data_IF_433927299597
#
_entry.id   IF_433927299597
#
_cell.length_a   1.000
_cell.length_b   1.000
_cell.length_c   1.000
_cell.angle_alpha   90.00
_cell.angle_beta   90.00
_cell.angle_gamma   90.00
#
_symmetry.space_group_name_H-M   'P 1'
#
loop_
_entity.id
_entity.type
_entity.pdbx_description
1 polymer ?
#
# COMPACT_ATOMS: atom_id res chain seq x y z
N UNK A 1 -2.71 5.81 -22.29
CA UNK A 1 -3.68 4.59 -21.90
C UNK A 1 -3.94 4.50 -20.06
N UNK A 2 -5.21 4.03 -20.00
CA UNK A 2 -5.53 4.03 -18.29
C UNK A 2 -4.72 3.16 -17.95
N UNK A 3 -4.13 3.28 -16.51
CA UNK A 3 -3.09 2.42 -15.84
C UNK A 3 -4.07 1.51 -15.27
N UNK A 4 -3.77 0.04 -15.06
CA UNK A 4 -5.47 -0.70 -14.55
C UNK A 4 -4.85 -0.13 -12.95
N UNK A 5 -6.29 -0.45 -12.50
CA UNK A 5 -6.35 -0.20 -10.72
C UNK A 5 -5.43 -1.41 -10.17
N UNK A 6 -4.71 -0.50 -9.35
CA UNK A 6 -4.28 -1.76 -8.83
C UNK A 6 -3.55 -1.78 -6.53
N UNK A 7 -2.86 -2.85 -6.57
CA UNK A 7 -2.82 -2.42 -4.65
C UNK A 7 -1.12 -2.79 -4.60
N UNK A 8 -1.08 -2.22 -3.66
CA UNK A 8 0.59 -2.40 -3.46
C UNK A 8 0.61 -3.49 -2.07
N UNK A 9 1.53 -4.14 -1.73
CA UNK A 9 1.56 -5.10 -0.88
C UNK A 9 3.01 -5.01 -0.19
N UNK A 10 3.38 -5.01 1.08
CA UNK A 10 4.99 -4.12 1.69
C UNK A 10 4.94 -5.29 2.88
N UNK A 11 6.00 -6.84 2.46
CA UNK A 11 6.56 -7.70 3.55
C UNK A 11 7.37 -6.83 4.31
N UNK A 12 6.97 -6.25 5.86
CA UNK A 12 7.78 -5.84 6.81
C UNK A 12 7.30 -6.69 8.10
N UNK A 13 7.36 -7.46 8.16
CA UNK A 13 7.35 -8.90 9.21
C UNK A 13 8.72 -9.54 9.90
N UNK A 14 9.48 -9.58 8.86
CA UNK A 14 10.95 -10.09 9.25
C UNK A 14 11.72 -8.92 10.43
N UNK A 15 12.13 -9.91 10.93
CA UNK A 15 13.55 -9.22 11.97
C UNK A 15 14.63 -9.34 11.24
N UNK A 16 15.48 -7.87 11.24
CA UNK A 16 16.65 -7.16 10.68
C UNK A 16 17.59 -8.91 10.67
N UNK A 17 18.37 -8.73 9.87
CA UNK A 17 19.80 -9.84 9.55
C UNK A 17 20.28 -9.78 10.46
N UNK A 18 20.42 -8.47 10.53
CA UNK A 18 22.02 -7.82 11.46
C UNK A 18 21.61 -7.06 12.11
N UNK A 19 21.97 -7.12 13.51
CA UNK A 19 21.81 -6.06 14.50
C UNK A 19 21.77 -4.45 13.92
N UNK A 20 22.98 -4.04 13.61
CA UNK A 20 24.20 -3.13 12.97
C UNK A 20 22.89 -2.63 11.59
N UNK A 21 22.27 -3.43 11.28
CA UNK A 21 21.17 -3.16 9.96
C UNK A 21 20.57 -2.03 9.88
N UNK A 22 20.05 -0.76 8.71
CA UNK A 22 19.10 -0.21 9.01
C UNK A 22 17.69 -0.62 9.25
N UNK A 23 17.06 -0.21 10.20
CA UNK A 23 15.77 -0.53 10.33
C UNK A 23 14.46 0.00 9.00
N UNK A 24 13.54 -0.51 9.01
CA UNK A 24 12.34 -0.17 8.10
C UNK A 24 12.12 1.67 8.43
N UNK A 25 12.29 1.83 9.88
CA UNK A 25 11.75 3.16 10.48
C UNK A 25 13.22 3.79 10.19
N UNK A 26 13.82 3.29 9.71
CA UNK A 26 14.97 4.15 10.09
C UNK A 26 15.23 5.67 8.92
N UNK A 27 15.69 6.54 8.83
CA UNK A 27 15.57 7.62 7.98
C UNK A 27 16.69 7.15 6.72
N UNK A 28 15.97 7.41 5.38
CA UNK A 28 16.81 7.10 4.14
C UNK A 28 16.33 8.75 3.49
N UNK A 29 17.15 9.13 3.53
CA UNK A 29 16.95 11.01 3.15
C UNK A 29 16.20 11.68 4.34
N UNK A 30 14.79 12.19 3.56
CA UNK A 30 13.72 12.90 4.47
C UNK A 30 12.52 12.23 4.94
N UNK A 31 12.74 10.68 4.59
CA UNK A 31 11.19 9.61 4.66
C UNK A 31 11.92 8.69 5.67
N UNK A 32 11.66 7.55 6.07
CA UNK A 32 11.62 6.74 6.73
C UNK A 32 12.07 5.66 4.99
N UNK A 33 12.88 4.52 5.09
CA UNK A 33 12.63 3.19 4.40
C UNK A 33 11.03 2.79 3.74
N UNK A 34 10.47 2.71 5.01
CA UNK A 34 9.09 2.33 4.56
C UNK A 34 8.19 3.38 3.66
N UNK A 35 8.57 4.23 4.13
CA UNK A 35 7.48 5.70 4.14
C UNK A 35 7.76 5.99 2.44
N UNK A 36 9.32 5.66 2.17
CA UNK A 36 9.70 5.94 0.62
C UNK A 36 8.95 4.74 -0.40
N UNK A 37 9.25 3.15 -0.03
CA UNK A 37 8.37 2.30 0.02
C UNK A 37 6.39 2.90 -0.80
N UNK A 38 5.59 3.03 0.26
CA UNK A 38 4.73 4.01 0.28
C UNK A 38 3.89 4.83 -0.08
N UNK A 39 5.30 6.07 -0.58
CA UNK A 39 5.57 7.28 -1.20
C UNK A 39 5.56 6.47 -2.55
N UNK A 40 6.40 6.68 -3.15
CA UNK A 40 6.52 5.62 -4.63
C UNK A 40 5.01 4.97 -4.85
N UNK A 41 4.62 3.93 -4.17
CA UNK A 41 3.44 3.70 -4.58
C UNK A 41 2.37 4.23 -4.91
N UNK A 42 2.10 5.15 -4.09
CA UNK A 42 1.05 6.24 -3.99
C UNK A 42 1.46 7.12 -5.19
N UNK A 43 2.39 7.53 -5.55
CA UNK A 43 2.81 8.49 -6.89
C UNK A 43 2.26 7.76 -7.81
N UNK A 44 2.79 6.05 -7.59
CA UNK A 44 2.05 5.32 -9.13
C UNK A 44 0.62 4.95 -9.20
N UNK A 45 -0.23 5.91 -8.16
CA UNK A 45 -1.48 5.58 -8.33
C UNK A 45 -1.94 4.30 -7.69
N UNK A 46 -1.45 3.46 -6.77
CA UNK A 46 -1.89 2.91 -6.10
C UNK A 46 -3.00 2.98 -5.30
N UNK A 47 -4.30 1.73 -5.15
CA UNK A 47 -5.40 2.21 -4.55
C UNK A 47 -5.40 1.44 -3.13
N UNK A 48 -4.83 0.91 -2.65
CA UNK A 48 -4.36 -0.26 -1.10
C UNK A 48 -3.02 -0.55 -1.13
N UNK A 49 -2.51 0.14 -0.18
CA UNK A 49 -1.49 -0.33 0.10
C UNK A 49 -1.54 -1.04 1.36
N UNK A 50 -1.20 -2.30 1.21
CA UNK A 50 -1.04 -3.14 2.59
C UNK A 50 0.45 -3.06 3.56
N UNK A 51 0.68 -2.92 4.27
CA UNK A 51 1.93 -3.06 5.11
C UNK A 51 2.03 -4.35 6.46
N UNK A 52 2.39 -5.56 5.78
CA UNK A 52 1.99 -6.33 6.78
C UNK A 52 3.02 -6.21 7.63
N UNK A 53 3.18 -6.16 9.05
CA UNK A 53 3.97 -5.89 10.02
C UNK A 53 4.17 -7.18 11.39
N UNK A 54 5.28 -7.14 11.58
CA UNK A 54 5.33 -8.44 12.69
C UNK A 54 6.39 -8.33 13.45
N UNK A 55 7.91 -8.46 13.71
CA UNK A 55 8.86 -7.61 14.70
C UNK A 55 8.38 -6.27 14.76
N UNK A 56 8.66 -5.88 16.07
CA UNK A 56 8.36 -4.06 16.72
C UNK A 56 7.06 -4.08 16.20
N UNK A 57 6.42 -4.70 15.33
CA UNK A 57 4.86 -4.38 14.95
C UNK A 57 4.42 -3.21 15.59
N UNK A 58 4.10 -2.67 16.63
CA UNK A 58 3.22 -1.52 17.17
C UNK A 58 4.23 -0.13 17.22
N UNK A 59 5.42 -0.43 17.08
CA UNK A 59 6.20 0.93 16.68
C UNK A 59 5.92 1.16 15.25
N UNK A 60 6.39 0.45 14.42
CA UNK A 60 6.14 0.44 12.86
C UNK A 60 4.77 0.74 12.42
N UNK A 61 3.58 0.60 13.22
CA UNK A 61 2.30 0.76 12.97
C UNK A 61 1.88 2.39 13.17
N UNK A 62 2.43 2.76 14.42
CA UNK A 62 2.35 3.89 15.09
C UNK A 62 3.18 4.71 14.01
N UNK A 63 4.60 5.04 13.69
CA UNK A 63 5.26 5.51 12.11
C UNK A 63 4.74 5.58 11.61
N UNK A 64 3.67 4.48 10.69
CA UNK A 64 3.10 4.57 9.90
C UNK A 64 1.73 4.76 9.90
N UNK A 65 1.47 5.59 10.82
CA UNK A 65 0.44 6.12 11.29
C UNK A 65 -0.23 7.30 10.63
N UNK A 66 -0.97 7.85 9.50
CA UNK A 66 -1.66 8.83 8.55
C UNK A 66 -0.90 8.99 7.76
N UNK A 67 0.03 8.20 6.87
CA UNK A 67 0.98 7.31 5.91
C UNK A 67 -0.29 6.83 4.95
N UNK A 68 -1.62 6.35 5.25
CA UNK A 68 -2.77 6.10 4.18
C UNK A 68 -2.60 4.40 3.99
N UNK A 69 -1.22 3.71 4.57
CA UNK A 69 -0.89 2.49 4.58
C UNK A 69 -1.99 1.58 5.63
N UNK A 70 -2.36 0.45 5.23
CA UNK A 70 -3.05 -0.61 5.56
C UNK A 70 -2.16 -1.50 6.65
N UNK A 71 -2.10 -1.32 8.22
CA UNK A 71 -1.18 -2.43 8.28
C UNK A 71 -2.34 -3.83 8.84
N UNK A 72 -1.28 -4.76 8.76
CA UNK A 72 -1.59 -6.10 8.80
C UNK A 72 -0.59 -7.03 9.91
N UNK A 73 -1.04 -7.70 11.07
CA UNK A 73 0.02 -8.14 11.40
C UNK A 73 0.42 -9.89 11.57
N UNK A 74 1.45 -10.12 11.28
CA UNK A 74 1.36 -12.04 11.30
C UNK A 74 2.08 -11.73 12.67
N UNK A 75 0.88 -12.16 13.54
CA UNK A 75 1.74 -12.67 14.62
C UNK A 75 2.44 -13.94 14.69
N UNK A 76 3.25 -15.01 13.96
CA UNK A 76 3.70 -15.75 14.16
C UNK A 76 5.10 -15.71 12.93
N UNK A 77 5.36 -14.64 13.06
CA UNK A 77 6.63 -13.96 12.09
C UNK A 77 8.05 -14.28 12.60
N UNK A 78 7.74 -14.74 13.50
CA UNK A 78 9.04 -15.74 14.33
C UNK A 78 9.41 -16.94 13.93
N UNK A 79 8.35 -17.62 13.38
CA UNK A 79 8.47 -19.07 12.97
C UNK A 79 7.84 -19.59 11.52
N UNK A 80 7.02 -17.95 10.69
CA UNK A 80 7.04 -18.23 9.26
C UNK A 80 7.85 -17.41 8.49
N UNK A 81 7.69 -17.66 6.96
CA UNK A 81 8.81 -17.26 6.29
C UNK A 81 7.90 -16.13 5.30
N UNK A 82 8.34 -15.09 4.41
CA UNK A 82 8.06 -14.01 3.47
C UNK A 82 6.86 -14.80 2.98
N UNK A 83 6.81 -15.63 2.70
CA UNK A 83 5.34 -16.53 1.47
C UNK A 83 3.86 -16.58 2.81
N UNK A 84 4.05 -16.32 3.98
CA UNK A 84 3.01 -16.33 4.83
C UNK A 84 2.78 -14.56 5.16
N UNK A 85 3.48 -13.71 5.01
CA UNK A 85 3.34 -11.94 5.25
C UNK A 85 2.60 -11.94 3.71
N UNK A 86 2.85 -12.80 2.52
CA UNK A 86 2.67 -12.56 0.94
C UNK A 86 0.77 -13.08 1.51
N UNK A 87 0.74 -14.24 2.18
CA UNK A 87 -0.41 -14.48 2.34
C UNK A 87 -1.22 -13.94 2.76
N UNK A 88 -0.98 -13.63 3.91
CA UNK A 88 -1.96 -12.16 4.86
C UNK A 88 -2.47 -11.33 4.50
N UNK A 89 -1.48 -10.51 3.20
CA UNK A 89 -1.76 -9.27 2.55
C UNK A 89 -2.81 -9.80 1.24
N UNK A 90 -2.46 -10.84 0.22
CA UNK A 90 -3.22 -11.03 -0.84
C UNK A 90 -4.36 -11.78 -0.05
N UNK A 91 -4.70 -12.33 1.20
CA UNK A 91 -5.74 -12.77 1.32
C UNK A 91 -6.76 -11.39 1.53
N UNK A 92 -6.58 -10.24 2.31
CA UNK A 92 -6.83 -9.16 2.39
C UNK A 92 -7.37 -8.84 1.18
N UNK A 93 -6.40 -8.62 0.29
CA UNK A 93 -6.90 -7.80 -1.34
C UNK A 93 -7.74 -8.27 -2.20
N UNK A 94 -7.77 -9.75 -1.85
CA UNK A 94 -8.32 -10.98 -2.82
C UNK A 94 -9.95 -10.39 -2.90
N UNK A 95 -10.59 -9.64 -2.74
CA UNK A 95 -11.88 -9.22 -3.00
C UNK A 95 -11.86 -8.34 -4.14
N UNK A 96 -10.72 -7.56 -3.82
CA UNK A 96 -10.58 -6.64 -5.22
C UNK A 96 -10.42 -6.74 -6.70
N UNK A 97 -9.71 -8.09 -6.81
CA UNK A 97 -9.54 -8.79 -8.31
C UNK A 97 -8.99 -8.21 -9.05
N UNK A 98 -8.07 -6.83 -7.95
CA UNK A 98 -6.70 -6.08 -8.73
C UNK A 98 -5.43 -6.89 -8.36
N UNK A 99 -4.29 -6.52 -9.95
CA UNK A 99 -3.23 -6.83 -9.73
C UNK A 99 -2.66 -5.56 -8.25
N UNK A 100 -1.16 -7.00 -7.89
CA UNK A 100 -1.28 -6.37 -6.55
C UNK A 100 1.03 -6.28 -6.87
N UNK A 101 1.12 -5.70 -6.59
CA UNK A 101 2.47 -5.06 -6.58
C UNK A 101 3.42 -5.64 -5.36
N UNK A 102 4.16 -6.72 -5.05
CA UNK A 102 4.72 -7.07 -4.09
C UNK A 102 6.48 -6.78 -4.14
N UNK A 103 6.30 -6.25 -2.42
CA UNK A 103 8.04 -5.71 -2.30
C UNK A 103 8.13 -6.41 -0.79
N UNK A 104 9.61 -6.79 -0.77
CA UNK A 104 9.84 -6.74 0.96
C UNK A 104 10.13 -5.28 1.40
N UNK A 105 10.26 -5.03 2.62
CA UNK A 105 10.36 -3.74 2.79
C UNK A 105 11.83 -2.61 3.15
N UNK A 106 13.03 -4.00 3.07
CA UNK A 106 14.00 -3.74 2.60
C UNK A 106 14.93 -3.41 1.68
N UNK A 107 13.92 -2.91 0.45
CA UNK A 107 14.19 -2.90 -0.91
C UNK A 107 13.08 -1.38 -1.22
N UNK A 108 13.93 0.03 -0.69
CA UNK A 108 12.99 1.07 -1.02
C UNK A 108 13.25 1.97 -2.12
N UNK A 109 14.12 1.65 -2.94
CA UNK A 109 14.65 2.78 -4.22
C UNK A 109 13.95 2.23 -5.54
N UNK A 110 13.36 1.34 -6.08
CA UNK A 110 12.46 1.51 -7.13
C UNK A 110 11.78 2.66 -7.37
N UNK A 111 11.64 2.93 -9.00
CA UNK A 111 11.05 3.98 -8.98
C UNK A 111 9.46 3.82 -9.84
N UNK A 112 9.11 5.24 -9.88
CA UNK A 112 7.40 5.01 -10.35
C UNK A 112 7.21 4.35 -11.58
N UNK A 113 8.65 4.73 -12.31
CA UNK A 113 7.98 4.05 -13.53
C UNK A 113 8.39 3.00 -13.74
N UNK A 114 9.44 2.02 -12.83
CA UNK A 114 9.22 0.63 -12.77
C UNK A 114 7.94 -0.14 -12.58
N UNK A 115 6.85 0.44 -11.59
CA UNK A 115 5.55 0.19 -10.92
C UNK A 115 4.53 0.41 -12.44
N UNK A 116 5.00 1.31 -13.34
CA UNK A 116 4.41 1.47 -14.65
C UNK A 116 4.45 0.71 -15.36
N UNK A 117 5.90 0.25 -15.68
CA UNK A 117 6.55 -1.07 -16.87
C UNK A 117 6.03 -2.40 -16.51
N UNK A 118 5.98 -2.37 -15.36
CA UNK A 118 5.51 -3.86 -14.53
C UNK A 118 4.32 -3.89 -14.99
N UNK A 119 2.94 -2.91 -14.56
CA UNK A 119 1.64 -2.98 -15.13
C UNK A 119 1.76 -2.88 -16.39
N UNK A 120 2.24 -2.25 -17.40
CA UNK A 120 2.13 -2.35 -18.62
C UNK A 120 2.15 -3.57 -19.46
N UNK A 121 3.28 -4.21 -18.63
CA UNK A 121 3.51 -5.54 -19.47
C UNK A 121 2.04 -6.54 -19.13
N UNK A 122 0.89 -6.34 -18.80
CA UNK A 122 -0.51 -6.66 -18.97
C UNK A 122 0.00 -8.39 -18.43
N UNK A 123 1.19 -9.02 -17.74
CA UNK A 123 1.55 -10.26 -17.43
C UNK A 123 0.44 -10.50 -15.85
N UNK A 124 0.89 -12.11 -15.92
CA UNK A 124 -0.05 -12.33 -14.25
C UNK A 124 1.09 -12.72 -13.30
N UNK A 125 2.14 -12.44 -13.52
CA UNK A 125 3.60 -12.92 -13.52
C UNK A 125 4.74 -11.62 -13.93
N UNK A 126 4.77 -10.18 -13.36
CA UNK A 126 6.17 -9.69 -13.94
C UNK A 126 7.32 -9.60 -12.72
N UNK A 127 8.30 -9.83 -12.84
CA UNK A 127 9.91 -9.16 -12.10
C UNK A 127 10.77 -8.59 -13.16
N UNK A 128 11.00 -7.32 -12.47
CA UNK A 128 11.62 -5.96 -13.00
C UNK A 128 13.26 -6.24 -13.28
N UNK A 129 13.91 -6.70 -13.87
CA UNK A 129 14.91 -7.15 -14.30
C UNK A 129 15.92 -5.81 -14.64
N UNK A 130 17.52 -5.57 -14.27
CA UNK A 130 18.45 -5.00 -15.00
C UNK A 130 19.64 -5.60 -15.20
N UNK A 131 20.53 -5.42 -16.33
CA UNK A 131 21.79 -5.92 -16.21
C UNK A 131 21.61 -7.54 -16.05
N UNK A 132 20.08 -8.19 -16.74
CA UNK A 132 19.81 -9.97 -16.00
C UNK A 132 19.84 -10.25 -14.73
N UNK A 133 19.70 -8.89 -13.91
CA UNK A 133 19.63 -9.34 -12.66
C UNK A 133 17.87 -8.93 -11.89
N UNK A 134 17.76 -9.85 -11.28
CA UNK A 134 16.36 -10.02 -10.86
C UNK A 134 16.12 -9.13 -9.65
N UNK A 135 14.47 -8.27 -9.65
CA UNK A 135 14.48 -7.49 -8.59
C UNK A 135 13.27 -7.16 -8.39
N UNK A 136 12.97 -6.32 -7.14
CA UNK A 136 11.39 -6.24 -6.97
C UNK A 136 11.04 -4.67 -7.46
N UNK A 137 9.81 -4.15 -7.63
CA UNK A 137 8.81 -5.18 -6.85
C UNK A 137 7.95 -5.90 -8.24
N UNK A 138 7.65 -7.12 -7.10
CA UNK A 138 7.07 -8.03 -8.07
C UNK A 138 5.35 -7.85 -8.52
N UNK A 139 5.07 -8.00 -9.62
CA UNK A 139 3.38 -8.05 -10.45
C UNK A 139 3.19 -9.43 -10.09
N UNK A 140 1.67 -9.50 -9.48
CA UNK A 140 1.10 -10.43 -9.12
C UNK A 140 -0.18 -10.16 -9.76
N UNK A 141 -0.69 -10.85 -11.15
CA UNK A 141 -1.92 -10.43 -11.59
C UNK A 141 -3.23 -11.10 -10.86
N UNK A 142 -4.40 -10.93 -11.09
CA UNK A 142 -5.49 -10.96 -10.25
C UNK A 142 -5.61 -12.81 -10.76
N UNK A 143 -5.10 -13.56 -11.47
CA UNK A 143 -5.54 -14.57 -11.46
C UNK A 143 -4.50 -15.41 -10.90
N UNK A 144 -3.55 -15.12 -10.47
CA UNK A 144 -2.03 -15.60 -10.13
C UNK A 144 -2.24 -15.79 -8.55
N UNK A 145 -2.94 -15.13 -7.99
CA UNK A 145 -3.19 -14.73 -6.71
C UNK A 145 -4.32 -15.72 -6.01
N UNK A 146 -5.21 -16.29 -6.42
CA UNK A 146 -6.12 -17.90 -5.61
C UNK A 146 -4.62 -19.26 -5.75
N UNK A 147 -4.18 -19.03 -6.46
CA UNK A 147 -2.77 -20.35 -6.84
C UNK A 147 -2.15 -20.14 -5.70
N UNK A 148 -1.35 -18.59 -5.07
CA UNK A 148 -0.41 -18.29 -4.03
C UNK A 148 -1.32 -18.50 -2.88
N UNK A 149 -2.45 -18.37 -2.73
CA UNK A 149 -3.33 -18.41 -0.88
C UNK A 149 -3.32 -19.70 -1.05
N UNK A 150 -3.64 -20.89 -2.19
CA UNK A 150 -3.62 -22.37 -1.91
C UNK A 150 -2.16 -23.01 -1.83
N UNK A 151 -0.71 -22.29 -2.49
CA UNK A 151 0.40 -22.72 -2.00
C UNK A 151 0.38 -23.31 -0.56
N UNK A 152 0.80 -24.63 -0.22
CA UNK A 152 1.50 -25.43 0.96
C UNK A 152 2.66 -25.84 0.90
N UNK A 153 3.18 -25.43 -0.41
CA UNK A 153 4.83 -26.34 -1.09
C UNK A 153 6.01 -25.35 0.30
N UNK A 154 6.71 -26.34 0.02
CA UNK A 154 8.30 -25.29 0.43
C UNK A 154 9.18 -24.47 -0.43
N UNK A 155 9.65 -23.58 -0.13
CA UNK A 155 10.45 -22.72 -0.91
C UNK A 155 10.07 -21.43 -0.98
N UNK A 156 8.98 -20.89 -0.16
CA UNK A 156 8.45 -19.48 -0.01
C UNK A 156 7.98 -19.11 -1.29
N UNK A 157 7.56 -17.66 -1.66
CA UNK A 157 7.09 -16.98 -2.88
C UNK A 157 8.09 -17.30 -3.78
N UNK A 158 8.78 -17.15 -4.18
CA UNK A 158 10.11 -17.74 -5.11
C UNK A 158 9.51 -18.71 -6.05
N UNK A 159 9.16 -19.87 -5.00
CA UNK A 159 9.26 -21.44 -5.46
C UNK A 159 7.74 -21.63 -6.18
N UNK A 160 6.56 -20.62 -5.28
CA UNK A 160 5.67 -20.85 -5.43
C UNK A 160 5.33 -20.40 -6.58
N UNK A 161 5.67 -19.08 -7.18
CA UNK A 161 5.52 -18.43 -8.50
C UNK A 161 6.57 -19.21 -9.78
N UNK A 162 7.72 -20.02 -9.33
CA UNK A 162 8.30 -21.16 -10.27
C UNK A 162 7.05 -21.99 -10.87
N UNK A 163 6.07 -22.67 -9.64
CA UNK A 163 5.73 -23.94 -10.09
C UNK A 163 3.77 -23.21 -10.44
N UNK A 164 3.61 -22.02 -10.57
CA UNK A 164 2.51 -21.50 -11.20
C UNK A 164 2.47 -21.56 -12.15
N UNK A 165 1.01 -21.67 -12.98
CA UNK A 165 0.36 -22.12 -14.30
C UNK A 165 0.97 -20.60 -15.18
N UNK A 166 1.03 -20.22 -14.69
CA UNK A 166 1.53 -18.54 -15.25
C UNK A 166 2.91 -18.58 -15.84
N UNK A 167 3.51 -17.91 -16.84
CA UNK A 167 4.99 -17.82 -17.42
C UNK A 167 5.55 -16.40 -16.69
N UNK A 168 6.30 -16.39 -15.99
CA UNK A 168 7.04 -15.11 -15.49
C UNK A 168 7.42 -14.63 -16.52
N UNK A 169 6.74 -13.43 -16.82
CA UNK A 169 7.69 -12.03 -17.57
C UNK A 169 8.89 -11.25 -17.08
N UNK A 170 9.98 -10.92 -17.75
CA UNK A 170 10.96 -10.45 -17.24
C UNK A 170 10.97 -8.87 -18.18
N UNK A 171 11.02 -8.38 -17.08
CA UNK A 171 10.40 -6.73 -17.86
C UNK A 171 11.95 -6.21 -17.37
N UNK A 172 12.57 -5.38 -18.65
CA UNK A 172 14.06 -4.81 -18.72
C UNK A 172 13.54 -3.22 -18.15
N UNK A 173 14.10 -2.60 -17.10
CA UNK A 173 14.00 -1.46 -16.10
C UNK A 173 15.32 -0.76 -16.27
N UNK A 174 15.22 0.50 -16.61
CA UNK A 174 16.33 1.22 -16.36
C UNK A 174 16.52 1.46 -14.97
N UNK A 175 16.41 1.24 -13.87
CA UNK A 175 16.28 0.86 -12.43
C UNK A 175 17.32 0.30 -11.42
N UNK A 176 18.32 0.74 -11.41
CA UNK A 176 19.31 -0.36 -10.20
C UNK A 176 18.50 -0.56 -9.07
N UNK A 177 17.29 0.57 -8.73
CA UNK A 177 16.90 0.84 -7.25
C UNK A 177 16.09 -0.73 -6.64
N UNK A 178 16.03 -1.43 -8.13
CA UNK A 178 15.14 -2.72 -7.56
C UNK A 178 15.76 -3.98 -6.97
N UNK A 179 17.13 -3.74 -7.11
CA UNK A 179 18.48 -4.53 -6.27
C UNK A 179 18.92 -4.40 -5.06
N UNK A 180 18.34 -2.71 -4.97
CA UNK A 180 18.93 -1.91 -3.18
C UNK A 180 18.59 -3.04 -2.65
N UNK A 181 19.17 -3.61 -1.53
CA UNK A 181 18.62 -4.03 -0.34
C UNK A 181 19.13 -3.14 0.56
N UNK A 182 18.28 -2.59 1.65
CA UNK A 182 19.17 -1.13 2.61
C UNK A 182 19.37 -2.52 3.59
N UNK A 183 19.24 -3.47 4.04
CA UNK A 183 19.70 -4.26 5.48
C UNK A 183 21.42 -4.75 4.29
N UNK A 184 21.69 -4.73 3.55
CA UNK A 184 22.72 -5.36 2.99
C UNK A 184 23.82 -4.25 2.72
N UNK A 185 23.09 -3.10 2.49
CA UNK A 185 24.31 -1.61 1.64
C UNK A 185 24.42 -0.94 2.68
N UNK A 186 25.51 -0.95 3.23
CA UNK A 186 26.18 0.25 3.69
C UNK A 186 26.49 1.53 3.53
N UNK A 187 26.17 1.64 1.62
CA UNK A 187 26.45 3.09 1.50
C UNK A 187 24.94 3.11 0.44
N UNK A 188 24.37 4.11 1.44
CA UNK A 188 22.59 4.42 0.79
C UNK A 188 22.93 5.79 0.07
N UNK A 189 24.47 6.50 -0.14
CA UNK A 189 24.07 8.05 -0.44
C UNK A 189 24.38 7.92 -2.03
N UNK A 190 24.79 7.13 -2.66
CA UNK A 190 24.73 7.10 -4.21
C UNK A 190 23.75 6.65 -4.70
N UNK A 191 22.87 5.87 -4.54
CA UNK A 191 21.14 5.47 -4.81
C UNK A 191 20.22 6.44 -4.42
N UNK A 192 20.48 6.84 -2.73
CA UNK A 192 19.25 7.90 -2.78
C UNK A 192 19.65 9.57 -3.47
N UNK A 193 21.12 9.47 -3.68
CA UNK A 193 21.38 10.85 -4.25
C UNK A 193 20.85 10.56 -6.02
N UNK A 194 20.88 9.53 -7.14
CA UNK A 194 20.23 8.96 -7.76
C UNK A 194 18.62 9.11 -7.88
N UNK A 195 17.98 8.64 -6.82
CA UNK A 195 16.74 8.51 -6.44
C UNK A 195 16.18 10.37 -5.97
N UNK A 196 16.92 11.00 -5.44
CA UNK A 196 16.41 12.17 -5.62
C UNK A 196 16.55 13.14 -6.97
N UNK A 197 17.61 12.59 -7.88
CA UNK A 197 17.31 13.00 -9.06
C UNK A 197 16.05 12.43 -10.19
N UNK A 198 15.20 11.39 -9.47
CA UNK A 198 14.17 11.37 -10.26
C UNK A 198 13.19 12.53 -10.43
N UNK A 199 12.05 12.28 -11.88
CA UNK A 199 11.40 13.24 -11.93
C UNK A 199 10.03 13.43 -10.61
N UNK A 200 10.24 14.48 -10.31
CA UNK A 200 9.08 14.68 -9.74
C UNK A 200 7.55 14.65 -10.17
N UNK A 201 6.69 14.37 -9.61
CA UNK A 201 5.22 14.08 -9.74
C UNK A 201 3.87 14.52 -9.31
N UNK A 202 3.06 15.13 -9.57
CA UNK A 202 1.86 15.06 -8.90
C UNK A 202 1.47 15.33 -8.16
N UNK A 203 1.31 15.59 -6.78
CA UNK A 203 0.47 15.05 -5.27
C UNK A 203 -0.43 15.55 -4.99
N UNK A 204 -1.74 15.16 -5.76
CA UNK A 204 -2.68 15.82 -5.06
C UNK A 204 -3.28 14.99 -3.84
N UNK A 205 -4.25 15.76 -3.22
CA UNK A 205 -4.41 15.64 -1.62
C UNK A 205 -6.16 16.51 -1.62
N UNK A 206 -6.97 15.91 -1.49
CA UNK A 206 -8.09 16.62 -1.15
C UNK A 206 -8.82 16.28 0.40
N UNK A 207 -9.34 17.49 0.33
CA UNK A 207 -10.15 17.36 1.89
C UNK A 207 -11.68 18.07 1.76
N UNK A 208 -12.39 17.80 1.99
CA UNK A 208 -13.84 18.15 2.29
C UNK A 208 -14.07 19.25 3.21
N UNK A 209 -14.72 20.18 3.38
CA UNK A 209 -14.28 21.47 4.47
C UNK A 209 -16.31 21.96 4.57
N UNK A 210 -16.44 22.17 5.69
CA UNK A 210 -17.45 23.13 5.83
C UNK A 210 -17.01 24.47 6.74
N UNK A 211 -17.05 24.36 8.13
CA UNK A 211 -16.73 25.01 9.13
C UNK A 211 -14.93 24.81 9.26
N UNK A 212 -14.36 23.28 9.22
CA UNK A 212 -13.34 22.62 9.33
C UNK A 212 -13.25 21.30 7.92
N UNK A 213 -12.14 21.03 8.04
CA UNK A 213 -11.48 20.24 7.64
C UNK A 213 -12.40 18.85 8.04
N UNK A 214 -13.18 17.79 7.09
CA UNK A 214 -13.93 16.78 7.72
C UNK A 214 -13.75 15.83 7.22
N UNK A 215 -13.27 15.59 5.57
CA UNK A 215 -13.56 14.55 4.97
C UNK A 215 -12.51 14.30 3.64
N UNK A 216 -11.40 14.07 4.13
CA UNK A 216 -9.85 13.79 3.27
C UNK A 216 -9.68 12.00 2.80
N UNK A 217 -8.45 11.90 2.19
CA UNK A 217 -8.31 10.01 2.01
C UNK A 217 -8.43 9.11 3.02
N UNK A 218 -8.21 9.82 4.61
CA UNK A 218 -8.33 8.81 5.65
C UNK A 218 -9.24 8.78 6.34
N UNK A 219 -10.22 9.97 5.84
CA UNK A 219 -11.72 9.52 6.60
C UNK A 219 -12.52 8.55 5.69
N UNK A 220 -12.48 8.57 4.40
CA UNK A 220 -12.74 7.51 3.14
C UNK A 220 -12.18 6.80 3.55
N UNK A 221 -10.64 6.46 3.80
CA UNK A 221 -10.42 5.10 4.38
C UNK A 221 -11.01 4.41 5.77
N UNK A 222 -11.23 4.89 6.58
CA UNK A 222 -11.52 4.96 8.26
C UNK A 222 -13.27 4.09 7.51
N UNK A 223 -13.91 4.99 6.88
CA UNK A 223 -15.36 4.84 6.32
C UNK A 223 -15.36 3.11 5.48
N UNK A 224 -14.52 3.03 5.02
CA UNK A 224 -14.23 1.75 3.99
C UNK A 224 -13.70 0.47 4.53
N UNK A 225 -12.81 0.91 5.58
CA UNK A 225 -12.42 -0.52 6.45
C UNK A 225 -13.91 -0.59 7.43
N UNK A 226 -14.53 0.12 8.16
CA UNK A 226 -15.48 0.12 9.07
C UNK A 226 -16.09 -1.12 8.17
N UNK A 227 -16.82 -0.55 6.80
CA UNK A 227 -17.71 -1.58 5.71
C UNK A 227 -17.11 -2.98 5.50
N UNK A 228 -15.78 -2.60 5.55
CA UNK A 228 -15.46 -4.66 5.20
C UNK A 228 -15.44 -5.45 7.17
N UNK A 229 -15.11 -4.26 7.94
CA UNK A 229 -14.29 -5.04 9.26
C UNK A 229 -15.91 -5.43 10.27
N UNK A 230 -16.96 -4.45 9.90
CA UNK A 230 -17.96 -4.39 10.70
C UNK A 230 -17.35 -3.56 12.11
N UNK A 231 -16.32 -3.20 12.30
CA UNK A 231 -15.98 -2.97 13.70
C UNK A 231 -15.16 -1.26 13.27
N UNK A 232 -15.28 -0.45 13.98
CA UNK A 232 -14.86 0.84 14.40
C UNK A 232 -13.14 0.56 14.81
N UNK A 233 -13.48 -0.30 15.87
CA UNK A 233 -11.95 -0.72 16.31
C UNK A 233 -11.08 -1.03 16.01
N UNK A 234 -11.45 -2.17 14.91
CA UNK A 234 -10.77 -3.36 14.23
C UNK A 234 -10.02 -2.04 12.75
N UNK A 235 -11.01 -1.20 12.16
CA UNK A 235 -11.04 -0.04 11.48
C UNK A 235 -9.56 0.77 11.39
N UNK A 236 -9.52 1.27 13.23
CA UNK A 236 -8.51 1.75 13.39
C UNK A 236 -7.27 1.28 13.80
N UNK A 237 -7.31 0.06 14.26
CA UNK A 237 -6.00 -0.89 14.08
C UNK A 237 -5.60 -0.81 13.17
N UNK A 238 -6.22 -1.22 11.81
CA UNK A 238 -6.02 -1.64 10.68
C UNK A 238 -4.96 0.19 10.15
N UNK A 239 -4.93 1.02 10.54
CA UNK A 239 -5.00 2.06 10.25
C UNK A 239 -3.98 2.26 10.89
N UNK A 240 -3.32 2.40 12.26
CA UNK A 240 -2.58 2.71 13.40
C UNK A 240 -3.39 3.91 13.76
N UNK A 241 -4.73 3.74 13.67
CA UNK A 241 -5.41 5.27 14.54
C UNK A 241 -5.53 4.87 15.86
N UNK A 242 -5.53 5.59 16.92
CA UNK A 242 -6.13 5.35 18.03
C UNK A 242 -7.77 5.43 17.94
N UNK A 243 -8.54 4.50 18.75
CA UNK A 243 -10.19 4.36 19.09
C UNK A 243 -10.88 5.52 19.12
N UNK A 244 -10.13 6.78 19.46
CA UNK A 244 -10.89 8.32 19.79
C UNK A 244 -10.53 8.95 18.90
N UNK A 245 -9.68 8.86 18.18
CA UNK A 245 -9.33 9.42 17.25
C UNK A 245 -10.05 8.82 15.62
N UNK A 246 -10.25 8.09 15.50
CA UNK A 246 -11.52 7.16 14.29
C UNK A 246 -12.99 7.85 14.60
N UNK A 247 -13.27 7.86 16.35
CA UNK A 247 -14.71 8.17 16.64
C UNK A 247 -15.18 10.26 16.24
N UNK A 248 -13.37 10.89 16.27
CA UNK A 248 -13.48 12.08 16.49
C UNK A 248 -13.91 12.38 14.89
N UNK A 249 -13.05 11.37 13.43
CA UNK A 249 -13.12 11.64 12.55
C UNK A 249 -14.47 11.21 12.19
N UNK A 250 -15.62 10.61 12.26
CA UNK A 250 -16.72 10.08 12.39
C UNK A 250 -18.05 11.04 13.06
N UNK A 251 -17.55 11.86 14.13
CA UNK A 251 -18.53 13.02 14.77
C UNK A 251 -18.12 14.04 14.14
N UNK A 252 -16.89 14.23 13.06
CA UNK A 252 -17.09 15.53 12.45
C UNK A 252 -17.25 15.45 11.16
N UNK A 253 -17.35 13.90 10.51
CA UNK A 253 -18.26 13.68 9.65
C UNK A 253 -19.68 14.15 9.36
N UNK A 254 -20.26 13.47 10.17
CA UNK A 254 -21.25 13.14 11.00
C UNK A 254 -22.16 15.08 10.84
N UNK A 255 -21.31 15.42 11.68
CA UNK A 255 -21.75 17.08 11.78
C UNK A 255 -21.52 17.65 10.72
N UNK A 256 -20.53 17.59 10.17
CA UNK A 256 -19.84 18.62 9.08
C UNK A 256 -20.60 18.22 7.77
N UNK A 257 -21.03 17.18 7.72
CA UNK A 257 -22.27 16.67 6.01
C UNK A 257 -23.14 17.29 6.59
N UNK A 258 -23.84 16.69 7.76
CA UNK A 258 -25.26 16.58 7.95
C UNK A 258 -26.07 15.59 8.00
N UNK A 259 -24.91 14.16 7.84
CA UNK A 259 -25.51 12.61 7.58
C UNK A 259 -25.56 11.81 8.81
N UNK A 260 -26.18 10.71 8.59
CA UNK A 260 -25.91 9.74 9.77
C UNK A 260 -24.63 8.65 8.43
N UNK A 261 -23.29 8.26 8.81
CA UNK A 261 -22.86 8.19 8.73
C UNK A 261 -22.66 6.60 8.77
N UNK A 262 -23.05 6.21 10.22
CA UNK A 262 -22.85 4.84 10.34
C UNK A 262 -24.45 4.62 11.44
N UNK A 263 -24.66 2.95 11.06
CA UNK A 263 -25.65 2.37 12.49
C UNK A 263 -24.36 1.17 13.45
N UNK A 264 -25.36 1.83 14.26
CA UNK A 264 -24.21 1.09 15.57
C UNK A 264 -25.66 0.38 16.47
N UNK A 265 -24.88 -1.03 16.48
CA UNK A 265 -25.86 -2.11 17.31
C UNK A 265 -25.04 -2.12 18.65
N UNK A 266 -25.40 -1.95 19.74
CA UNK A 266 -24.60 -1.77 21.12
C UNK A 266 -24.32 -3.78 21.45
N UNK A 267 -23.37 -3.75 21.31
CA UNK A 267 -22.80 -5.05 21.59
C UNK A 267 -22.92 -5.95 23.09
N UNK A 268 -23.39 -7.06 23.09
CA UNK A 268 -23.15 -8.09 23.65
C UNK A 268 -22.48 -9.06 23.66
N UNK A 269 -22.17 -10.23 24.29
CA UNK A 269 -21.57 -11.68 24.38
C UNK A 269 -20.64 -11.87 22.78
N UNK A 270 -21.71 -11.28 21.53
CA UNK A 270 -20.99 -11.04 20.41
C UNK A 270 -20.41 -10.12 19.97
N UNK A 271 -20.27 -8.72 20.54
CA UNK A 271 -19.62 -7.75 20.12
C UNK A 271 -20.42 -7.02 19.28
N UNK A 272 -20.29 -5.82 19.66
CA UNK A 272 -21.00 -4.86 19.02
C UNK A 272 -20.65 -4.48 17.19
N UNK A 273 -21.77 -4.63 16.13
CA UNK A 273 -20.97 -4.37 14.75
C UNK A 273 -21.76 -2.78 14.19
N UNK A 274 -20.88 -2.56 13.94
CA UNK A 274 -21.18 -0.86 13.07
C UNK A 274 -20.92 -0.83 11.86
N UNK A 275 -22.13 -0.84 11.13
CA UNK A 275 -21.97 -0.61 9.22
C UNK A 275 -22.32 0.85 8.84
N UNK A 276 -21.87 0.96 7.41
CA UNK A 276 -22.60 2.13 6.93
C UNK A 276 -23.62 2.60 6.69
N UNK A 277 -24.53 3.39 7.34
CA UNK A 277 -25.99 3.85 6.37
C UNK A 277 -25.73 3.69 4.51
N UNK A 278 -26.79 3.59 4.20
CA UNK A 278 -26.96 4.25 2.84
C UNK A 278 -26.57 5.29 2.64
N UNK A 279 -26.82 6.63 3.67
CA UNK A 279 -25.71 8.13 3.05
C UNK A 279 -24.44 8.02 3.26
N UNK A 280 -23.98 7.38 4.35
CA UNK A 280 -22.46 7.18 4.37
C UNK A 280 -21.84 6.39 3.18
N UNK A 281 -22.97 5.53 2.94
CA UNK A 281 -21.89 5.03 1.25
C UNK A 281 -22.00 5.32 0.19
N UNK A 282 -23.25 6.27 -0.01
CA UNK A 282 -23.14 7.49 -1.06
C UNK A 282 -22.17 8.87 -0.54
N UNK A 283 -22.00 8.81 0.48
CA UNK A 283 -20.83 10.45 1.20
C UNK A 283 -19.68 9.08 0.23
N UNK A 284 -19.12 7.81 0.56
CA UNK A 284 -18.03 7.54 0.85
C UNK A 284 -18.19 7.58 -0.77
N UNK A 285 -19.07 7.29 -2.06
CA UNK A 285 -18.50 6.72 -3.44
C UNK A 285 -18.36 8.19 -4.51
N UNK A 286 -19.22 8.95 -4.01
CA UNK A 286 -19.26 10.54 -4.58
C UNK A 286 -17.63 10.84 -4.29
N UNK A 287 -17.25 10.92 -2.85
CA UNK A 287 -16.22 11.38 -2.45
C UNK A 287 -15.08 10.70 -3.16
N UNK A 288 -14.79 8.82 -3.38
CA UNK A 288 -14.05 8.67 -4.24
C UNK A 288 -14.39 8.72 -5.87
N UNK A 289 -15.08 8.44 -6.07
CA UNK A 289 -15.15 9.43 -7.89
C UNK A 289 -14.54 10.71 -7.83
N UNK A 290 -15.11 11.31 -6.60
CA UNK A 290 -14.26 13.16 -7.15
C UNK A 290 -12.53 13.07 -7.26
N UNK A 291 -12.21 12.50 -5.86
CA UNK A 291 -11.26 12.16 -6.13
C UNK A 291 -10.19 11.28 -6.73
N UNK A 292 -10.61 10.47 -7.81
CA UNK A 292 -9.80 9.73 -8.86
C UNK A 292 -10.45 10.86 -9.92
N UNK A 293 -11.34 11.42 -9.80
CA UNK A 293 -11.28 12.15 -11.69
C UNK A 293 -9.93 13.77 -11.05
N UNK A 294 -10.60 14.15 -10.05
CA UNK A 294 -9.45 15.19 -10.30
C UNK A 294 -7.85 15.05 -10.11
N UNK A 295 -7.87 13.74 -9.53
CA UNK A 295 -6.66 13.14 -9.48
C UNK A 295 -5.92 13.06 -10.92
N UNK A 296 -7.07 12.42 -11.84
CA UNK A 296 -6.87 12.14 -13.30
C UNK A 296 -6.97 13.69 -14.27
N UNK A 297 -7.21 14.80 -13.77
CA UNK A 297 -7.88 16.02 -14.18
C UNK A 297 -6.12 16.54 -13.88
N UNK A 298 -5.64 16.61 -12.53
CA UNK A 298 -4.48 16.89 -12.04
C UNK A 298 -3.19 16.31 -12.81
N UNK A 299 -3.29 15.11 -13.25
CA UNK A 299 -2.03 14.21 -14.03
C UNK A 299 -2.07 15.35 -15.09
N UNK A 300 -2.97 15.10 -15.67
CA UNK A 300 -3.14 15.58 -17.30
C UNK A 300 -2.95 17.20 -17.31
N UNK A 301 -3.18 18.16 -16.58
CA UNK A 301 -2.35 19.36 -16.20
C UNK A 301 -0.99 18.97 -16.18
N UNK A 302 -0.69 18.60 -14.90
CA UNK A 302 0.80 18.68 -14.99
C UNK A 302 1.44 17.70 -16.17
N UNK A 303 1.24 16.75 -16.97
CA UNK A 303 1.89 16.31 -17.92
C UNK A 303 1.76 17.42 -19.15
N UNK A 304 1.00 18.44 -19.51
CA UNK A 304 0.93 19.40 -20.14
C UNK A 304 1.91 20.51 -20.06
N UNK A 305 1.98 20.89 -18.30
CA UNK A 305 3.32 21.88 -18.49
C UNK A 305 4.27 21.55 -17.30
N UNK A 306 4.34 20.58 -17.04
CA UNK A 306 6.24 20.04 -16.83
C UNK A 306 6.36 18.92 -17.36
N UNK A 307 5.79 18.24 -18.06
CA UNK A 307 6.48 17.04 -19.40
C UNK A 307 7.47 17.37 -20.08
N UNK A 308 7.78 18.36 -20.21
CA UNK A 308 9.42 18.53 -20.71
C UNK A 308 10.53 18.47 -19.74
N UNK A 309 9.37 18.82 -18.69
CA UNK A 309 11.09 18.85 -17.30
C UNK A 309 11.27 17.02 -16.97
N UNK A 310 10.81 16.66 -17.46
CA UNK A 310 10.52 14.39 -17.34
C UNK A 310 11.69 14.37 -18.24
N UNK A 311 11.93 14.37 -19.45
CA UNK A 311 12.79 13.97 -20.04
C UNK A 311 14.26 14.18 -20.33
#
# INVERSE_FOLDING_TARGET
>A
MSIPTFHALIAAAGKPRRRDSFQVSDPLGSLSVIRRIIHTFRQAGAGDIVVVTGYQARELERHLARSGAICLRNEDWENSDMMASARIGLAYLAASNCPVLFTPADIPLFTVSTVLLLLESGAESAVPQINKKRGHPLLLGANIQPFLLGYEGNGGLREALRLSPYQRTLVEVPDEGVLFDAELSTDCAELLERHRKQPFLPLVSLSLERELPFFDRTAAMLLRLIRQTGSVKKACGLMGLSYSKGWNILNDLELQAGITAIHRRPGGSDGGATTLTGEGEAFLERFTAYDEEVTAYAKACFDKYFGEDLQ
#
